data_IF_797812411131
#
_entry.id   IF_797812411131
#
_cell.length_a   1.000
_cell.length_b   1.000
_cell.length_c   1.000
_cell.angle_alpha   90.00
_cell.angle_beta   90.00
_cell.angle_gamma   90.00
#
_symmetry.space_group_name_H-M   'P 1'
#
loop_
_entity.id
_entity.type
_entity.pdbx_description
1 polymer ?
#
# COMPACT_ATOMS: atom_id res chain seq x y z
N UNK A 1 -7.74 -19.14 14.89
CA UNK A 1 -8.20 -18.34 13.12
C UNK A 1 -7.74 -17.24 12.90
N UNK A 2 -7.49 -17.12 11.81
CA UNK A 2 -6.91 -15.14 11.68
C UNK A 2 -8.09 -14.67 11.46
N UNK A 3 -8.45 -13.66 12.32
CA UNK A 3 -8.92 -12.60 11.57
C UNK A 3 -9.27 -11.97 10.99
N UNK A 4 -9.48 -12.06 9.97
CA UNK A 4 -9.38 -11.40 8.23
C UNK A 4 -9.81 -10.25 8.60
N UNK A 5 -10.44 -9.86 9.42
CA UNK A 5 -11.10 -8.07 9.52
C UNK A 5 -10.73 -7.33 10.46
N UNK A 6 -9.06 -7.92 11.30
CA UNK A 6 -8.03 -7.36 12.29
C UNK A 6 -7.43 -6.41 11.32
N UNK A 7 -7.35 -5.29 11.41
CA UNK A 7 -6.63 -4.12 11.16
C UNK A 7 -4.97 -4.12 11.35
N UNK A 8 -4.10 -4.34 10.16
CA UNK A 8 -2.92 -4.61 10.26
C UNK A 8 -2.53 -3.52 11.66
N UNK A 9 -2.70 -2.40 11.36
CA UNK A 9 -1.74 -1.36 12.37
C UNK A 9 -2.61 -0.70 13.91
N UNK A 10 -4.34 -1.57 13.51
CA UNK A 10 -4.99 -1.02 14.98
C UNK A 10 -4.29 -1.76 15.79
N UNK A 11 -3.46 -1.75 16.69
CA UNK A 11 -3.40 -1.65 18.12
C UNK A 11 -3.92 -0.71 18.80
N UNK A 12 -5.28 -0.62 19.54
CA UNK A 12 -5.93 0.01 20.00
C UNK A 12 -5.60 1.29 21.19
N UNK A 13 -5.52 2.33 20.85
CA UNK A 13 -5.55 3.18 22.06
C UNK A 13 -3.61 3.54 22.59
N UNK A 14 -2.42 3.14 21.19
CA UNK A 14 -1.31 4.00 21.36
C UNK A 14 -0.94 5.16 21.23
N UNK A 15 0.07 6.17 21.76
CA UNK A 15 0.03 7.72 21.51
C UNK A 15 0.37 7.59 20.14
N UNK A 16 0.04 8.68 19.15
CA UNK A 16 0.61 9.05 18.17
C UNK A 16 0.37 7.99 16.47
N UNK A 17 -0.90 7.17 16.10
CA UNK A 17 -0.98 6.70 15.38
C UNK A 17 -2.81 6.60 14.99
N UNK A 18 -3.35 7.62 15.63
CA UNK A 18 -4.54 7.82 14.97
C UNK A 18 -4.84 8.32 13.64
N UNK A 19 -3.75 8.79 13.25
CA UNK A 19 -3.54 9.42 11.79
C UNK A 19 -3.55 8.48 10.60
N UNK A 20 -2.79 7.45 10.90
CA UNK A 20 -2.79 6.16 10.05
C UNK A 20 -4.04 5.40 9.30
N UNK A 21 -4.04 5.36 8.62
CA UNK A 21 -5.59 4.38 7.60
C UNK A 21 -5.39 3.11 8.07
N UNK A 22 -6.70 2.64 9.09
CA UNK A 22 -7.08 1.24 8.78
C UNK A 22 -7.13 0.59 7.90
N UNK A 23 -6.11 -0.42 7.39
CA UNK A 23 -5.96 -1.20 6.03
C UNK A 23 -6.69 -2.78 6.68
N UNK A 24 -7.09 -3.77 6.19
CA UNK A 24 -7.35 -4.99 6.46
C UNK A 24 -6.12 -5.90 6.15
N UNK A 25 -5.96 -7.25 6.61
CA UNK A 25 -5.08 -7.65 6.97
C UNK A 25 -4.47 -8.47 5.61
N UNK A 26 -5.11 -8.57 4.69
CA UNK A 26 -5.22 -9.30 3.46
C UNK A 26 -4.49 -8.11 2.29
N UNK A 27 -4.54 -6.91 2.64
CA UNK A 27 -3.92 -6.18 1.40
C UNK A 27 -2.09 -6.28 1.66
N UNK A 28 -1.82 -7.10 3.60
CA UNK A 28 -0.64 -6.79 3.20
C UNK A 28 -0.17 -8.55 2.83
N UNK A 29 -0.36 -9.16 3.01
CA UNK A 29 -0.46 -10.42 1.98
C UNK A 29 -0.48 -9.86 0.19
N UNK A 30 -1.21 -9.52 -0.23
CA UNK A 30 -0.98 -8.76 -1.34
C UNK A 30 -0.03 -8.08 -1.74
N UNK A 31 1.19 -6.99 -0.40
CA UNK A 31 1.88 -6.95 -0.65
C UNK A 31 2.93 -7.78 -0.92
N UNK A 32 2.90 -8.79 -0.23
CA UNK A 32 4.14 -9.77 -0.28
C UNK A 32 4.14 -10.59 -1.77
N UNK A 33 2.77 -10.50 -2.05
CA UNK A 33 2.58 -11.33 -3.65
C UNK A 33 3.31 -10.35 -4.32
N UNK A 34 3.33 -9.04 -4.75
CA UNK A 34 3.34 -7.98 -5.26
C UNK A 34 4.97 -7.83 -5.24
N UNK A 35 5.55 -8.16 -4.30
CA UNK A 35 7.39 -8.33 -3.83
C UNK A 35 8.18 -9.07 -4.68
N UNK A 36 6.83 -11.01 -4.13
CA UNK A 36 7.58 -11.72 -4.58
C UNK A 36 7.82 -11.71 -6.28
N UNK A 37 6.39 -11.56 -6.82
CA UNK A 37 6.23 -11.43 -8.57
C UNK A 37 7.16 -10.14 -8.99
N UNK A 38 7.36 -9.01 -8.42
CA UNK A 38 8.33 -8.53 -8.71
C UNK A 38 9.55 -8.74 -9.24
N UNK A 39 9.92 -9.10 -7.83
CA UNK A 39 11.41 -10.18 -8.07
C UNK A 39 11.64 -11.47 -9.18
N UNK A 40 10.24 -12.12 -9.45
CA UNK A 40 10.33 -13.26 -10.61
C UNK A 40 10.15 -12.35 -12.04
N UNK A 41 9.94 -11.47 -12.07
CA UNK A 41 9.76 -10.43 -13.05
C UNK A 41 11.43 -9.67 -13.38
N UNK A 42 11.72 -9.61 -11.98
CA UNK A 42 12.95 -8.84 -12.22
C UNK A 42 14.03 -10.23 -13.00
N UNK A 43 14.31 -11.14 -11.86
CA UNK A 43 14.78 -12.54 -12.46
C UNK A 43 14.90 -12.27 -14.19
N UNK A 44 13.53 -12.73 -14.69
CA UNK A 44 13.08 -12.97 -16.05
C UNK A 44 13.84 -12.24 -16.78
N UNK A 45 13.82 -10.90 -16.35
CA UNK A 45 14.25 -9.87 -17.15
C UNK A 45 15.58 -9.54 -17.35
N UNK A 46 16.64 -9.98 -15.91
CA UNK A 46 17.88 -10.04 -15.73
C UNK A 46 18.42 -10.98 -16.51
N UNK A 47 17.80 -12.36 -16.62
CA UNK A 47 18.17 -13.53 -17.82
C UNK A 47 18.24 -13.21 -19.14
N UNK A 48 17.19 -12.71 -19.81
CA UNK A 48 16.56 -11.96 -21.32
C UNK A 48 17.67 -11.01 -21.41
N UNK A 49 18.05 -9.96 -20.47
CA UNK A 49 19.22 -8.96 -20.66
C UNK A 49 20.56 -9.53 -21.08
N UNK A 50 20.75 -10.86 -19.72
CA UNK A 50 21.98 -11.19 -20.28
C UNK A 50 22.43 -11.77 -21.58
N UNK A 51 21.22 -12.15 -22.57
CA UNK A 51 21.55 -13.32 -23.26
C UNK A 51 21.26 -11.92 -24.77
N UNK A 52 20.73 -10.79 -24.99
CA UNK A 52 20.46 -10.07 -25.54
C UNK A 52 21.65 -8.76 -25.63
N UNK A 53 22.28 -8.40 -24.50
CA UNK A 53 22.79 -7.30 -24.45
C UNK A 53 21.41 -6.18 -23.84
N UNK A 54 22.02 -5.16 -22.59
CA UNK A 54 20.92 -3.89 -22.29
C UNK A 54 21.06 -3.04 -22.76
N UNK A 55 22.01 -2.68 -23.96
CA UNK A 55 22.22 -1.58 -24.61
C UNK A 55 21.11 -1.11 -25.58
N UNK A 56 19.85 -1.58 -26.08
CA UNK A 56 19.00 -1.13 -27.05
C UNK A 56 17.14 -1.45 -26.50
N UNK A 57 17.25 -2.06 -25.12
CA UNK A 57 16.12 -2.16 -24.62
C UNK A 57 15.92 -1.60 -23.18
N UNK A 58 15.01 -0.62 -23.39
CA UNK A 58 15.00 0.03 -22.29
C UNK A 58 14.35 -0.85 -20.92
N UNK A 59 13.19 -1.65 -21.57
CA UNK A 59 12.69 -2.45 -20.57
C UNK A 59 12.98 -2.65 -19.92
N UNK A 60 14.21 -3.91 -20.12
CA UNK A 60 14.95 -4.81 -18.72
C UNK A 60 15.72 -3.36 -18.13
N UNK A 61 16.09 -2.47 -18.33
CA UNK A 61 16.61 -1.44 -17.39
C UNK A 61 15.50 -1.07 -16.70
N UNK A 62 14.18 -0.89 -17.27
CA UNK A 62 12.93 -0.27 -16.36
C UNK A 62 12.53 -1.30 -15.28
N UNK A 63 13.04 -2.22 -15.45
CA UNK A 63 12.47 -3.32 -14.44
C UNK A 63 13.19 -3.19 -13.23
N UNK A 64 14.84 -3.03 -13.80
CA UNK A 64 15.62 -2.86 -12.70
C UNK A 64 15.15 -1.96 -11.37
N UNK A 65 15.06 -0.56 -12.21
CA UNK A 65 14.28 0.46 -11.70
C UNK A 65 13.12 0.09 -10.89
N UNK A 66 12.22 -0.43 -11.35
CA UNK A 66 10.82 -0.36 -10.91
C UNK A 66 10.98 -1.63 -9.53
N UNK A 67 11.86 -2.55 -9.70
CA UNK A 67 12.27 -3.32 -8.58
C UNK A 67 12.62 -2.52 -7.55
N UNK A 68 13.74 -1.55 -7.59
CA UNK A 68 13.98 -1.13 -6.96
C UNK A 68 13.19 -0.09 -6.23
N UNK A 69 12.98 0.34 -6.83
CA UNK A 69 11.51 1.80 -6.70
C UNK A 69 10.53 0.64 -5.51
N UNK A 70 10.26 -0.65 -5.81
CA UNK A 70 9.36 -1.06 -5.22
C UNK A 70 9.90 -1.61 -3.85
N UNK A 71 10.84 -1.71 -3.53
CA UNK A 71 11.80 -2.26 -2.07
C UNK A 71 11.89 -0.62 -1.61
N UNK A 72 11.68 0.35 -2.16
CA UNK A 72 11.89 1.45 -1.49
C UNK A 72 10.21 2.43 -0.79
N UNK A 73 9.40 1.67 -1.95
CA UNK A 73 8.08 2.13 -1.42
C UNK A 73 7.87 0.85 -0.39
N UNK A 74 8.21 -0.45 -0.54
CA UNK A 74 7.83 -1.35 0.60
C UNK A 74 8.28 -0.94 1.65
N UNK A 75 9.52 -0.32 2.13
CA UNK A 75 10.06 -0.19 3.47
C UNK A 75 8.96 1.39 3.97
N UNK A 76 8.51 1.62 2.92
CA UNK A 76 7.85 3.19 3.41
C UNK A 76 7.00 2.59 3.97
N UNK A 77 5.87 1.72 3.47
CA UNK A 77 4.86 0.98 3.65
C UNK A 77 4.34 0.13 5.29
N UNK A 78 5.66 -0.29 5.46
CA UNK A 78 6.00 -1.22 6.44
C UNK A 78 6.61 -0.82 7.52
N UNK A 79 7.81 -0.57 7.49
CA UNK A 79 8.70 -0.24 8.51
C UNK A 79 8.29 1.30 9.32
N UNK A 80 7.85 2.61 8.29
CA UNK A 80 7.47 3.90 8.91
C UNK A 80 6.80 3.59 9.95
N UNK A 81 5.32 2.70 9.56
CA UNK A 81 4.25 2.66 10.74
C UNK A 81 4.64 1.55 11.96
N UNK A 82 5.27 0.85 11.67
CA UNK A 82 5.67 0.22 12.81
C UNK A 82 7.03 0.66 13.50
N UNK A 83 7.50 1.87 13.32
CA UNK A 83 8.98 1.88 13.82
C UNK A 83 8.92 3.76 13.81
N UNK A 84 7.92 4.36 13.16
CA UNK A 84 8.49 5.72 13.33
C UNK A 84 7.04 6.08 13.04
N UNK A 85 5.71 6.34 13.84
CA UNK A 85 4.26 6.26 13.18
C UNK A 85 4.16 7.64 13.27
N UNK A 86 4.94 8.59 13.90
CA UNK A 86 5.11 9.94 13.72
C UNK A 86 5.36 10.21 12.12
N UNK A 87 6.42 9.56 11.69
CA UNK A 87 7.01 9.95 9.97
C UNK A 87 5.92 9.44 8.88
N UNK A 88 4.96 8.84 9.46
CA UNK A 88 3.75 8.57 8.57
C UNK A 88 2.78 9.25 8.14
N UNK A 89 3.20 9.42 6.46
CA UNK A 89 2.21 10.58 5.72
C UNK A 89 1.14 9.75 4.50
N UNK A 90 -0.04 9.86 5.49
CA UNK A 90 -1.30 8.59 4.39
C UNK A 90 -1.38 9.43 2.89
N UNK A 91 -0.65 11.12 2.63
CA UNK A 91 -0.80 11.38 1.37
C UNK A 91 0.59 11.49 0.86
N UNK A 92 1.57 11.09 1.47
CA UNK A 92 2.93 10.77 0.87
C UNK A 92 2.85 9.01 0.37
N UNK A 93 2.14 8.12 1.17
CA UNK A 93 1.51 6.72 1.01
C UNK A 93 0.75 6.97 -0.31
N UNK A 94 -0.23 7.64 -0.28
CA UNK A 94 -0.83 7.84 -1.35
C UNK A 94 -0.34 8.08 -3.00
N UNK A 95 0.38 8.97 -2.78
CA UNK A 95 1.41 9.59 -3.64
C UNK A 95 2.18 8.44 -4.37
N UNK A 96 2.72 7.97 -3.39
CA UNK A 96 3.82 6.70 -3.63
C UNK A 96 3.11 5.20 -4.11
N UNK A 97 1.39 5.12 -3.88
CA UNK A 97 0.79 4.13 -4.76
C UNK A 97 0.61 4.63 -6.27
N UNK A 98 0.43 5.86 -6.45
CA UNK A 98 0.23 6.20 -7.81
C UNK A 98 1.32 6.26 -8.74
N UNK A 99 2.40 6.27 -7.99
CA UNK A 99 4.02 6.72 -9.03
C UNK A 99 4.22 4.71 -9.31
N UNK A 100 3.99 4.17 -8.25
CA UNK A 100 4.47 2.84 -8.33
C UNK A 100 3.32 2.21 -9.64
N UNK A 101 2.41 2.11 -9.45
CA UNK A 101 1.24 2.01 -10.76
C UNK A 101 1.66 2.86 -12.24
N UNK A 102 1.84 3.75 -12.13
CA UNK A 102 2.70 3.99 -13.12
C UNK A 102 3.77 3.56 -14.02
N UNK A 103 4.93 3.41 -13.00
CA UNK A 103 6.14 2.75 -13.05
C UNK A 103 6.23 1.34 -13.51
N UNK A 104 4.80 0.49 -12.63
CA UNK A 104 4.67 -0.67 -13.38
C UNK A 104 4.04 -0.86 -14.27
N UNK A 105 3.11 -0.06 -14.97
CA UNK A 105 2.67 0.60 -16.37
C UNK A 105 3.19 0.39 -17.27
N UNK A 106 4.33 1.52 -17.57
CA UNK A 106 5.59 1.43 -18.24
C UNK A 106 6.65 0.23 -18.41
N UNK A 107 6.73 -0.46 -17.02
CA UNK A 107 7.87 -1.33 -16.84
C UNK A 107 7.55 -2.37 -18.28
N UNK A 108 6.06 -3.14 -17.83
CA UNK A 108 5.34 -3.81 -18.50
C UNK A 108 5.46 -3.92 -19.69
N UNK A 109 4.75 -2.66 -19.95
CA UNK A 109 4.45 -2.27 -21.50
C UNK A 109 5.55 -2.41 -22.24
N UNK A 110 7.03 -1.95 -22.03
CA UNK A 110 7.88 -2.06 -22.86
C UNK A 110 8.48 -3.51 -22.95
N UNK A 111 8.49 -4.55 -21.77
CA UNK A 111 8.70 -5.59 -21.86
C UNK A 111 7.67 -6.22 -22.77
N UNK A 112 6.49 -5.75 -22.92
CA UNK A 112 5.24 -6.65 -23.86
C UNK A 112 6.07 -6.34 -25.85
N UNK A 113 6.48 -4.58 -25.57
CA UNK A 113 7.27 -4.13 -27.10
C UNK A 113 8.25 -5.21 -27.49
N UNK A 114 9.13 -5.21 -26.09
CA UNK A 114 10.57 -5.96 -26.60
C UNK A 114 10.01 -7.47 -26.95
N UNK A 115 9.22 -8.66 -26.24
CA UNK A 115 8.61 -9.43 -26.33
C UNK A 115 8.02 -9.32 -27.86
N UNK A 116 7.56 -8.80 -28.10
CA UNK A 116 6.69 -8.90 -29.62
C UNK A 116 7.61 -8.71 -30.74
N UNK A 117 9.04 -7.71 -30.60
CA UNK A 117 10.42 -7.78 -31.32
C UNK A 117 11.20 -8.81 -31.41
N UNK A 118 11.17 -9.41 -30.24
CA UNK A 118 11.92 -10.19 -30.37
C UNK A 118 11.39 -12.02 -30.97
N UNK A 119 9.66 -11.81 -30.77
CA UNK A 119 9.16 -12.68 -31.29
C UNK A 119 9.41 -12.58 -33.16
N UNK A 120 9.64 -11.79 -33.90
CA UNK A 120 9.73 -11.72 -34.75
C UNK A 120 10.81 -12.05 -35.40
N UNK A 121 11.84 -12.20 -34.59
CA UNK A 121 13.39 -12.32 -35.24
C UNK A 121 13.18 -13.82 -34.65
N UNK A 122 12.44 -14.61 -33.90
CA UNK A 122 12.34 -16.01 -34.33
C UNK A 122 11.24 -16.42 -34.89
N UNK A 123 10.89 -16.17 -35.29
CA UNK A 123 9.85 -16.32 -36.81
C UNK A 123 10.99 -16.60 -38.08
N UNK A 124 11.76 -15.03 -38.26
CA UNK A 124 12.76 -15.18 -39.33
C UNK A 124 13.34 -16.58 -39.23
N UNK A 125 14.41 -16.89 -37.78
CA UNK A 125 14.98 -17.44 -37.58
C UNK A 125 14.80 -18.74 -38.10
N UNK A 126 13.44 -18.95 -37.33
CA UNK A 126 13.06 -20.56 -37.48
C UNK A 126 12.71 -21.07 -39.16
N UNK A 127 12.27 -19.95 -40.07
CA UNK A 127 12.31 -20.10 -40.85
C UNK A 127 13.66 -20.59 -42.15
N UNK A 128 14.61 -19.54 -41.62
CA UNK A 128 16.18 -19.75 -42.27
C UNK A 128 16.30 -21.32 -41.56
N UNK A 129 16.14 -21.97 -40.45
CA UNK A 129 16.99 -23.17 -39.68
C UNK A 129 16.07 -23.93 -40.39
N UNK A 130 14.37 -24.10 -41.21
CA UNK A 130 13.74 -24.69 -41.79
C UNK A 130 14.15 -25.54 -43.08
N UNK A 131 14.42 -23.82 -43.54
CA UNK A 131 14.89 -24.19 -45.22
C UNK A 131 16.52 -24.51 -45.32
N UNK A 132 17.53 -25.22 -44.42
CA UNK A 132 18.71 -24.97 -44.46
C UNK A 132 18.90 -26.84 -43.55
N UNK A 133 17.17 -27.06 -42.52
CA UNK A 133 16.94 -28.50 -42.45
C UNK A 133 16.55 -29.48 -43.67
N UNK A 134 15.63 -28.79 -44.63
CA UNK A 134 15.28 -29.14 -45.82
C UNK A 134 16.49 -29.60 -46.78
N UNK A 135 17.77 -29.09 -46.54
CA UNK A 135 18.77 -29.36 -47.38
C UNK A 135 19.62 -30.51 -46.85
N UNK A 136 19.34 -30.70 -45.19
CA UNK A 136 20.06 -32.19 -44.96
C UNK A 136 20.81 -31.68 -43.39
N UNK A 137 20.91 -30.42 -43.37
CA UNK A 137 21.83 -30.07 -42.24
C UNK A 137 21.21 -29.66 -41.27
N UNK A 138 21.17 -29.88 -39.98
CA UNK A 138 20.61 -29.44 -38.75
C UNK A 138 21.64 -28.32 -38.01
N UNK A 139 21.26 -27.21 -37.99
CA UNK A 139 21.38 -26.31 -37.77
C UNK A 139 20.37 -25.17 -36.51
N UNK A 140 20.92 -25.09 -35.18
CA UNK A 140 20.47 -24.30 -34.28
C UNK A 140 21.38 -23.15 -34.06
N UNK A 141 21.14 -21.96 -34.65
CA UNK A 141 21.79 -20.85 -34.63
C UNK A 141 22.14 -20.12 -33.28
N UNK A 142 21.02 -20.34 -32.58
CA UNK A 142 20.84 -19.39 -31.41
C UNK A 142 20.04 -20.05 -30.27
N UNK A 143 20.24 -21.12 -29.72
CA UNK A 143 18.81 -22.03 -28.96
C UNK A 143 18.92 -20.75 -27.60
N UNK A 144 19.99 -20.38 -26.88
CA UNK A 144 20.08 -19.30 -25.72
C UNK A 144 18.67 -18.15 -26.27
N UNK A 145 18.74 -17.76 -27.03
CA UNK A 145 17.80 -16.39 -27.79
C UNK A 145 16.51 -17.04 -27.67
N UNK A 146 15.91 -18.04 -27.48
CA UNK A 146 14.58 -18.40 -27.67
C UNK A 146 14.08 -18.67 -26.27
N UNK A 147 15.15 -19.66 -25.29
CA UNK A 147 14.49 -19.64 -23.49
C UNK A 147 14.62 -17.87 -23.32
N UNK A 148 15.62 -16.81 -23.86
CA UNK A 148 15.54 -15.37 -23.14
C UNK A 148 14.08 -14.86 -23.78
N UNK A 149 13.42 -15.00 -24.93
CA UNK A 149 12.18 -14.26 -25.62
C UNK A 149 11.08 -15.64 -24.85
N UNK A 150 10.93 -16.61 -24.15
CA UNK A 150 9.89 -16.68 -23.71
C UNK A 150 10.26 -16.08 -21.96
N UNK A 151 11.20 -15.88 -21.48
CA UNK A 151 11.48 -15.38 -20.55
C UNK A 151 11.06 -13.66 -20.07
N UNK A 152 11.11 -13.04 -21.67
CA UNK A 152 10.65 -11.33 -21.88
C UNK A 152 9.15 -11.84 -21.82
N UNK A 153 8.71 -12.68 -22.30
CA UNK A 153 7.19 -12.81 -22.84
C UNK A 153 6.37 -13.18 -21.39
N UNK A 154 7.07 -14.01 -20.33
CA UNK A 154 6.35 -14.57 -18.94
C UNK A 154 6.92 -12.81 -18.53
N UNK A 155 8.06 -12.31 -18.19
CA UNK A 155 8.05 -10.83 -17.63
C UNK A 155 7.24 -10.16 -17.90
N UNK A 156 6.18 -9.87 -19.02
CA UNK A 156 5.74 -8.92 -19.92
C UNK A 156 4.45 -9.21 -18.97
N UNK A 157 3.93 -10.65 -19.01
CA UNK A 157 2.61 -11.01 -18.48
C UNK A 157 2.99 -11.24 -16.88
N UNK A 158 3.67 -11.33 -16.09
CA UNK A 158 3.58 -11.16 -14.71
C UNK A 158 3.70 -9.75 -14.44
N UNK A 159 4.79 -9.11 -15.28
CA UNK A 159 4.33 -7.84 -15.10
C UNK A 159 3.35 -6.59 -14.96
N UNK A 160 2.20 -7.40 -16.16
CA UNK A 160 0.62 -6.89 -16.47
C UNK A 160 0.29 -7.34 -14.83
N UNK A 161 0.30 -8.56 -14.64
CA UNK A 161 -0.64 -8.82 -12.90
C UNK A 161 0.12 -8.42 -11.70
N UNK A 162 1.58 -7.95 -11.97
CA UNK A 162 1.93 -7.34 -10.72
C UNK A 162 1.26 -5.75 -10.95
N UNK A 163 1.17 -5.22 -11.87
CA UNK A 163 0.52 -3.98 -12.51
C UNK A 163 -0.83 -3.72 -11.98
N UNK A 164 -1.47 -4.73 -11.97
CA UNK A 164 -3.23 -5.16 -11.56
C UNK A 164 -3.21 -5.17 -10.00
N UNK A 165 -1.99 -5.72 -9.60
CA UNK A 165 -2.55 -5.77 -8.13
C UNK A 165 -1.82 -4.44 -7.16
N UNK A 166 -0.97 -3.70 -7.82
CA UNK A 166 -0.91 -2.75 -7.57
C UNK A 166 -1.85 -1.55 -7.53
N UNK A 167 -3.07 -1.40 -8.93
CA UNK A 167 -4.18 -1.05 -9.04
C UNK A 167 -4.82 -1.42 -8.10
N UNK A 168 -5.32 -2.21 -7.99
CA UNK A 168 -6.17 -3.07 -6.74
C UNK A 168 -5.75 -2.31 -5.57
N UNK A 169 -4.81 -2.68 -5.04
CA UNK A 169 -4.16 -2.14 -3.60
C UNK A 169 -4.61 -0.38 -3.84
N UNK A 170 -3.73 0.22 -4.85
CA UNK A 170 -4.08 1.91 -5.07
C UNK A 170 -5.56 2.15 -4.63
N UNK A 171 -6.57 1.21 -4.65
CA UNK A 171 -8.22 1.10 -5.09
C UNK A 171 -8.43 1.05 -3.62
N UNK A 172 -7.90 0.14 -2.97
CA UNK A 172 -8.53 0.06 -1.39
C UNK A 172 -7.82 0.84 -0.86
N UNK A 173 -6.71 1.09 -1.20
CA UNK A 173 -5.75 2.53 -0.03
C UNK A 173 -6.57 4.01 -0.41
N UNK A 174 -7.15 3.81 -1.15
CA UNK A 174 -7.62 5.35 -1.76
C UNK A 174 -9.27 5.13 -1.02
N UNK A 175 -9.63 4.39 -0.80
CA UNK A 175 -11.30 3.58 -0.28
C UNK A 175 -11.17 4.21 1.05
N UNK A 176 -9.92 3.38 1.67
CA UNK A 176 -10.15 3.25 3.65
C UNK A 176 -9.58 5.02 4.11
N UNK A 177 -8.53 5.15 3.09
CA UNK A 177 -8.11 6.79 3.12
C UNK A 177 -9.42 7.68 3.06
N UNK A 178 -10.30 7.73 1.95
CA UNK A 178 -11.42 8.28 2.17
C UNK A 178 -12.64 8.32 3.02
N UNK A 179 -12.60 6.94 4.25
CA UNK A 179 -13.32 6.44 4.58
C UNK A 179 -13.08 7.23 6.19
N UNK A 180 -11.51 7.34 6.06
CA UNK A 180 -10.82 7.61 7.82
C UNK A 180 -10.59 9.25 7.90
N UNK A 181 -10.76 10.04 6.60
CA UNK A 181 -11.27 11.24 6.25
C UNK A 181 -12.22 11.82 6.68
N UNK A 182 -13.81 10.99 5.84
CA UNK A 182 -14.79 11.07 6.73
C UNK A 182 -15.31 10.80 8.01
N UNK A 183 -14.98 10.38 8.77
CA UNK A 183 -14.64 9.71 10.09
C UNK A 183 -14.14 10.76 10.84
N UNK A 184 -12.78 11.65 10.30
CA UNK A 184 -12.03 12.46 11.37
C UNK A 184 -12.90 14.19 11.35
N UNK A 185 -14.01 13.95 10.01
CA UNK A 185 -14.25 15.56 9.38
C UNK A 185 -15.45 15.43 10.25
N UNK A 186 -16.32 14.03 10.63
CA UNK A 186 -17.64 14.22 11.40
C UNK A 186 -17.34 14.39 12.62
N UNK A 187 -16.35 13.83 13.52
CA UNK A 187 -16.34 13.88 14.75
C UNK A 187 -15.68 15.14 14.79
N UNK A 188 -14.81 16.14 14.20
CA UNK A 188 -14.49 17.90 14.38
C UNK A 188 -15.80 18.44 14.31
N UNK A 189 -17.21 18.16 13.46
CA UNK A 189 -18.68 18.56 12.97
C UNK A 189 -19.15 18.51 14.71
N UNK A 190 -19.21 17.73 15.21
CA UNK A 190 -19.83 16.99 16.80
C UNK A 190 -19.20 18.34 17.38
N UNK A 191 -17.68 17.86 17.68
CA UNK A 191 -17.28 18.87 18.59
C UNK A 191 -17.65 20.75 18.16
N UNK A 192 -17.53 21.26 17.61
CA UNK A 192 -17.96 22.67 17.29
C UNK A 192 -19.27 22.89 17.47
N UNK A 193 -20.25 22.14 17.01
CA UNK A 193 -22.03 21.87 17.41
C UNK A 193 -21.93 22.00 18.67
N UNK A 194 -21.10 21.19 19.90
CA UNK A 194 -21.15 21.53 21.36
C UNK A 194 -20.54 22.85 21.96
N UNK A 195 -19.56 23.11 21.28
CA UNK A 195 -19.05 24.54 21.62
C UNK A 195 -19.96 25.86 21.14
N UNK A 196 -20.72 25.34 20.70
CA UNK A 196 -21.79 26.78 20.41
C UNK A 196 -23.06 26.88 21.15
N UNK A 197 -22.77 26.17 22.42
CA UNK A 197 -23.96 25.91 23.32
C UNK A 197 -23.58 27.27 24.16
N UNK A 198 -24.87 28.40 24.26
CA UNK A 198 -24.92 29.73 24.92
C UNK A 198 -24.26 29.42 26.01
N UNK A 199 -23.12 30.38 26.24
CA UNK A 199 -23.12 30.29 27.60
C UNK A 199 -23.78 31.03 28.30
N UNK A 200 -24.96 30.38 29.14
CA UNK A 200 -25.50 30.97 30.40
C UNK A 200 -24.73 31.79 31.32
N UNK A 201 -24.86 33.02 31.52
CA UNK A 201 -23.86 33.75 32.21
C UNK A 201 -24.68 33.18 33.74
N UNK A 202 -24.28 32.62 35.17
CA UNK A 202 -24.45 32.05 36.34
C UNK A 202 -23.97 33.79 37.04
N UNK A 203 -25.18 34.41 38.12
CA UNK A 203 -25.17 35.12 38.63
C UNK A 203 -23.57 34.79 39.33
N UNK A 204 -23.02 35.89 40.37
CA UNK A 204 -22.14 35.72 41.12
C UNK A 204 -22.38 35.33 42.49
N UNK A 205 -21.46 33.90 42.97
CA UNK A 205 -21.45 33.42 44.05
C UNK A 205 -21.48 34.75 45.07
N UNK A 206 -22.80 34.76 46.10
CA UNK A 206 -22.76 35.64 46.82
C UNK A 206 -22.40 34.53 48.43
N UNK A 207 -21.14 34.92 49.51
CA UNK A 207 -20.72 34.65 50.13
C UNK A 207 -21.54 34.63 51.12
N UNK A 208 -22.32 33.68 51.81
CA UNK A 208 -23.07 33.59 52.82
C UNK A 208 -22.37 33.28 54.24
N UNK A 209 -21.40 34.04 54.88
CA UNK A 209 -20.68 34.03 56.17
C UNK A 209 -21.67 33.80 57.35
N UNK A 210 -22.35 32.51 57.70
CA UNK A 210 -23.31 31.81 58.59
C UNK A 210 -22.93 31.85 60.01
N UNK A 211 -22.61 32.70 61.06
CA UNK A 211 -22.52 32.62 62.22
C UNK A 211 -23.23 31.11 63.08
N UNK A 212 -22.40 30.58 63.58
CA UNK A 212 -22.30 29.58 64.49
C UNK A 212 -23.51 30.07 65.79
N UNK A 213 -24.75 29.28 65.66
CA UNK A 213 -25.43 29.23 66.90
C UNK A 213 -26.42 28.21 66.93
N UNK A 214 -26.23 27.09 68.79
CA UNK A 214 -27.21 26.57 68.95
C UNK A 214 -27.71 24.83 68.10
N UNK A 215 -26.96 24.39 69.69
CA UNK A 215 -27.02 23.33 69.94
C UNK A 215 -28.28 22.98 70.10
N UNK A 216 -29.53 22.09 69.95
CA UNK A 216 -30.65 21.83 70.82
C UNK A 216 -30.58 20.18 70.98
N UNK A 217 -30.29 20.07 72.35
CA UNK A 217 -30.52 18.47 72.89
C UNK A 217 -32.04 18.42 73.40
N UNK A 218 -32.38 17.59 73.08
CA UNK A 218 -33.62 17.06 73.78
C UNK A 218 -33.74 16.99 74.96
N UNK A 219 -35.02 17.25 75.51
CA UNK A 219 -35.52 17.60 76.74
C UNK A 219 -36.70 16.10 76.69
N UNK A 220 -36.47 15.34 77.59
CA UNK A 220 -37.34 14.28 78.23
C UNK A 220 -38.15 14.25 79.34
N UNK A 221 -39.11 14.74 79.76
CA UNK A 221 -40.10 14.17 80.69
C UNK A 221 -41.69 14.18 80.72
N UNK A 222 -42.26 13.32 81.38
CA UNK A 222 -44.17 13.49 81.49
C UNK A 222 -44.34 14.37 82.45
N UNK A 223 -45.56 14.65 81.89
CA UNK A 223 -46.55 15.12 82.67
C UNK A 223 -46.65 14.69 84.36
N UNK A 224 -47.31 14.89 85.96
CA UNK A 224 -48.02 14.55 86.86
C UNK A 224 -49.71 15.26 86.84
N UNK A 225 -50.61 14.48 87.34
CA UNK A 225 -51.63 14.27 88.26
C UNK A 225 -52.62 15.51 87.57
#
# INVERSE_FOLDING_TARGET
MVDYHENVYARRGLDGRSHIPALPFWVALIRIAQFILALIVLILAAYASSVFGSDYFPGYGMTFFVFSWTILFLIYIFVTPLWYPELYLYWAHLGLEIITVIFWLVAWALLAQEASAWNAVQGAENAINQAIQDSGVQVDIWSAGNHAIAATKAAAALGAITWLLFVVTLTVFGFFLHKHRVAAGSTGADVEAAEKVPTFTQPPLELNNGVNNGAQHQVSSPAPA
#
